data_IF_448881736615
#
_entry.id   IF_448881736615
#
_cell.length_a   1.000
_cell.length_b   1.000
_cell.length_c   1.000
_cell.angle_alpha   90.00
_cell.angle_beta   90.00
_cell.angle_gamma   90.00
#
_symmetry.space_group_name_H-M   'P 1'
#
loop_
_entity.id
_entity.type
_entity.pdbx_description
1 polymer ?
#
# COMPACT_ATOMS: atom_id res chain seq x y z
N UNK A 1 0.26 11.44 10.80
CA UNK A 1 0.90 10.74 10.01
C UNK A 1 2.47 10.77 9.82
N UNK A 2 2.75 9.69 9.33
CA UNK A 2 4.53 10.12 9.21
C UNK A 2 4.71 10.22 7.55
N UNK A 3 5.51 10.90 7.17
CA UNK A 3 5.39 11.00 5.63
C UNK A 3 6.05 10.22 5.04
N UNK A 4 6.89 8.99 5.33
CA UNK A 4 6.84 7.68 4.89
C UNK A 4 5.45 6.59 4.50
N UNK A 5 4.30 6.78 5.43
CA UNK A 5 3.37 6.56 5.51
C UNK A 5 2.73 6.80 4.37
N UNK A 6 2.16 7.76 4.37
CA UNK A 6 1.63 9.02 3.11
C UNK A 6 2.58 8.91 2.35
N UNK A 7 3.86 8.77 1.97
CA UNK A 7 4.49 8.63 1.06
C UNK A 7 4.16 6.97 -0.23
N UNK A 8 4.50 5.79 1.35
CA UNK A 8 3.78 4.52 0.31
C UNK A 8 2.78 4.06 0.24
N UNK A 9 1.57 5.03 0.99
CA UNK A 9 -0.21 4.97 0.23
C UNK A 9 0.17 5.55 -1.15
N UNK A 10 0.22 6.78 -1.07
CA UNK A 10 0.56 7.61 -2.73
C UNK A 10 0.92 6.53 -3.92
N UNK A 11 2.00 5.95 -3.54
CA UNK A 11 2.96 5.11 -4.87
C UNK A 11 2.17 4.10 -4.78
N UNK A 12 0.71 3.72 -3.80
CA UNK A 12 0.25 2.19 -3.95
C UNK A 12 -1.24 2.69 -4.78
N UNK A 13 -1.97 4.05 -4.53
CA UNK A 13 -2.92 4.45 -5.02
C UNK A 13 -2.42 4.89 -6.43
N UNK A 14 -1.55 5.26 -6.76
CA UNK A 14 -0.74 5.63 -8.16
C UNK A 14 -1.01 4.46 -9.01
N UNK A 15 -0.52 3.60 -8.46
CA UNK A 15 -0.34 2.19 -9.41
C UNK A 15 -1.65 1.63 -9.51
N UNK A 16 -2.60 1.76 -8.61
CA UNK A 16 -3.93 0.96 -8.30
C UNK A 16 -4.95 1.54 -9.05
N UNK A 17 -4.50 3.45 -9.22
CA UNK A 17 -5.41 4.34 -10.70
C UNK A 17 -5.07 3.58 -11.87
N UNK A 18 -4.23 2.66 -12.27
CA UNK A 18 -3.67 2.45 -13.11
C UNK A 18 -4.38 0.88 -13.33
N UNK A 19 -4.46 -0.08 -12.67
CA UNK A 19 -5.43 -1.07 -12.47
C UNK A 19 -5.02 -1.65 -11.23
N UNK A 20 -6.14 -2.32 -10.61
CA UNK A 20 -6.21 -3.73 -9.16
C UNK A 20 -5.16 -3.89 -8.90
N UNK A 21 -4.61 -4.65 -10.12
CA UNK A 21 -3.07 -5.89 -10.05
C UNK A 21 -1.84 -4.97 -10.28
N UNK A 22 -1.87 -3.50 -10.36
CA UNK A 22 -0.52 -2.28 -10.67
C UNK A 22 -0.73 -2.28 -8.91
N UNK A 23 -1.28 -1.42 -8.17
CA UNK A 23 -1.75 -1.56 -6.93
C UNK A 23 -1.32 -2.91 -5.72
N UNK A 24 -1.92 -3.68 -6.39
CA UNK A 24 -1.60 -4.89 -5.38
C UNK A 24 -0.41 -5.14 -5.50
N UNK A 25 0.65 -5.41 -6.98
CA UNK A 25 2.40 -5.54 -6.90
C UNK A 25 2.87 -4.87 -6.43
N UNK A 26 2.33 -3.48 -6.57
CA UNK A 26 3.51 -2.63 -5.47
C UNK A 26 2.75 -2.21 -4.17
N UNK A 27 2.25 -3.12 -3.47
CA UNK A 27 1.43 -3.14 -2.24
C UNK A 27 2.63 -4.71 -1.68
N UNK A 28 2.52 -5.66 -2.34
CA UNK A 28 3.57 -6.97 -2.37
C UNK A 28 4.97 -6.06 -2.37
N UNK A 29 6.03 -5.52 -2.98
CA UNK A 29 7.04 -4.84 -3.06
C UNK A 29 7.53 -3.91 -1.59
N UNK A 30 6.22 -3.36 -0.97
CA UNK A 30 6.34 -2.94 0.27
C UNK A 30 6.01 -3.99 1.28
N UNK A 31 5.20 -4.84 1.25
CA UNK A 31 5.03 -5.23 2.38
C UNK A 31 4.99 -6.63 2.71
N UNK A 32 5.03 -7.24 1.99
CA UNK A 32 5.34 -9.07 1.35
C UNK A 32 6.77 -9.21 1.12
N UNK A 33 7.61 -8.71 0.29
CA UNK A 33 9.11 -8.85 -0.66
C UNK A 33 9.73 -8.10 0.58
N UNK A 34 9.51 -7.23 1.10
CA UNK A 34 10.68 -6.75 1.94
C UNK A 34 9.85 -6.54 3.70
N UNK A 35 10.92 -7.08 4.52
CA UNK A 35 10.29 -6.34 5.74
C UNK A 35 10.38 -5.12 6.32
N UNK A 36 11.15 -4.19 5.53
CA UNK A 36 12.02 -3.42 5.76
C UNK A 36 10.94 -1.83 6.42
N UNK A 37 9.79 -2.31 5.30
CA UNK A 37 8.54 -1.32 5.22
C UNK A 37 7.40 -1.39 6.80
N UNK A 38 7.77 -2.72 7.13
CA UNK A 38 6.90 -3.52 8.37
C UNK A 38 6.09 -2.50 9.27
N UNK A 39 6.88 -1.67 9.61
CA UNK A 39 6.26 -0.91 10.92
C UNK A 39 5.46 0.46 10.40
N UNK A 40 5.31 0.53 8.95
CA UNK A 40 4.19 1.47 8.54
C UNK A 40 3.06 0.89 7.83
N UNK A 41 3.06 -0.31 8.03
CA UNK A 41 1.70 -1.44 7.34
C UNK A 41 0.67 -0.96 7.50
N UNK A 42 0.45 -0.95 9.10
CA UNK A 42 -1.33 -0.82 9.65
C UNK A 42 -1.61 0.53 9.59
N UNK A 43 -1.11 1.86 9.54
CA UNK A 43 -1.07 3.01 9.20
C UNK A 43 -0.94 3.25 7.59
N UNK A 44 -0.49 2.39 6.67
CA UNK A 44 -0.66 2.49 4.64
C UNK A 44 -1.91 1.67 4.80
N UNK A 45 -2.25 0.85 5.66
CA UNK A 45 -3.98 -0.28 5.60
C UNK A 45 -4.84 0.66 5.56
N UNK A 46 -4.82 1.38 6.76
CA UNK A 46 -5.93 2.58 7.46
C UNK A 46 -6.53 3.30 5.96
N UNK A 47 -5.04 4.04 5.69
CA UNK A 47 -5.30 4.81 4.22
C UNK A 47 -5.85 4.16 2.67
N UNK A 48 -5.54 3.17 2.74
CA UNK A 48 -5.82 2.44 1.70
C UNK A 48 -7.73 2.13 1.72
N UNK A 49 -7.67 1.71 3.04
CA UNK A 49 -9.25 1.72 3.06
C UNK A 49 -9.94 2.67 3.23
N UNK A 50 -9.46 3.86 3.91
CA UNK A 50 -10.11 5.04 4.11
C UNK A 50 -10.62 5.42 2.31
N UNK A 51 -9.49 5.48 1.61
CA UNK A 51 -9.37 6.54 0.49
C UNK A 51 -10.40 5.01 -0.35
N UNK A 52 -10.89 4.02 -0.10
CA UNK A 52 -11.21 3.51 -0.67
C UNK A 52 -10.48 2.38 -2.01
N UNK A 53 -9.21 1.89 -1.39
CA UNK A 53 -8.17 0.93 -1.96
C UNK A 53 -8.24 -0.33 -1.46
N UNK A 54 -9.32 -0.83 -0.54
CA UNK A 54 -8.96 -2.25 0.27
C UNK A 54 -8.39 -3.00 -0.74
N UNK A 55 -9.24 -3.32 -2.06
CA UNK A 55 -8.48 -4.58 -3.17
C UNK A 55 -7.12 -4.34 -3.21
N UNK A 56 -6.52 -3.65 -3.15
CA UNK A 56 -5.08 -3.47 -3.02
C UNK A 56 -4.01 -4.18 -2.37
N UNK A 57 -4.67 -4.20 -0.65
CA UNK A 57 -4.11 -4.84 0.15
C UNK A 57 -4.04 -6.35 0.45
N UNK A 58 -3.23 -7.04 0.06
CA UNK A 58 -3.24 -8.42 -0.39
C UNK A 58 -1.60 -9.28 0.32
N UNK A 59 -1.83 -10.64 1.29
CA UNK A 59 -0.89 -11.10 2.20
C UNK A 59 -0.48 -12.27 1.46
N UNK A 60 -0.68 -12.71 0.48
CA UNK A 60 0.08 -13.42 -0.66
C UNK A 60 0.84 -13.34 -1.45
#
# INVERSE_FOLDING_TARGET
>A
MNDMTTFIARRIIEEADKSIEAGQKKYRAYFVKTRLYKRWKDNVDTILKTDGYDEVIVEN
#
